data_IF_497950834167
#
_entry.id   IF_497950834167
#
_cell.length_a   1.000
_cell.length_b   1.000
_cell.length_c   1.000
_cell.angle_alpha   90.00
_cell.angle_beta   90.00
_cell.angle_gamma   90.00
#
_symmetry.space_group_name_H-M   'P 1'
#
loop_
_entity.id
_entity.type
_entity.pdbx_description
1 polymer ?
#
# COMPACT_ATOMS: atom_id res chain seq x y z
N UNK A 1 4.02 -0.35 1.72
CA UNK A 1 3.00 -1.25 1.06
C UNK A 1 3.55 -3.45 1.05
N UNK A 2 3.12 -4.15 1.40
CA UNK A 2 3.54 -4.89 1.68
C UNK A 2 2.72 -6.08 0.89
N UNK A 3 2.93 -6.96 0.50
CA UNK A 3 1.94 -7.99 -0.50
C UNK A 3 2.99 -9.19 -0.56
N UNK A 4 2.22 -10.06 -0.96
CA UNK A 4 1.87 -11.54 -1.37
C UNK A 4 1.54 -11.94 -2.55
N UNK A 5 2.56 -12.63 -3.28
CA UNK A 5 1.86 -12.76 -5.03
C UNK A 5 2.27 -14.39 -4.74
N UNK A 6 0.90 -15.08 -5.56
CA UNK A 6 0.97 -16.20 -6.33
C UNK A 6 0.65 -16.31 -7.66
N UNK A 7 0.43 -17.00 -8.47
CA UNK A 7 -0.24 -17.71 -9.86
C UNK A 7 -1.32 -16.77 -10.00
N UNK A 8 -2.14 -17.35 -8.74
CA UNK A 8 -3.78 -16.82 -8.21
C UNK A 8 -3.93 -16.18 -7.80
N UNK A 9 -3.52 -15.66 -7.16
CA UNK A 9 -3.80 -14.26 -6.24
C UNK A 9 -2.92 -13.34 -5.45
N UNK A 10 -3.10 -12.36 -5.39
CA UNK A 10 -2.30 -11.39 -4.72
C UNK A 10 -3.39 -11.10 -3.09
N UNK A 11 -2.39 -10.99 -2.26
CA UNK A 11 -3.03 -10.22 -0.98
C UNK A 11 -1.67 -9.32 -0.67
N UNK A 12 -2.22 -8.07 -0.28
CA UNK A 12 -1.86 -6.56 -0.46
C UNK A 12 -2.14 -5.84 0.93
N UNK A 13 -0.73 -5.48 1.87
CA UNK A 13 -1.34 -4.46 2.68
C UNK A 13 -0.52 -3.41 3.56
N UNK A 14 -1.94 -2.38 3.41
CA UNK A 14 -1.43 -0.97 3.04
C UNK A 14 -1.22 -0.48 4.50
N UNK A 15 -0.30 -0.37 5.37
CA UNK A 15 -0.02 0.16 7.13
C UNK A 15 -0.51 1.60 7.03
N UNK A 16 -0.37 2.35 5.80
CA UNK A 16 -0.76 4.05 5.53
C UNK A 16 -2.00 4.50 5.27
N UNK A 17 -2.81 3.50 4.70
CA UNK A 17 -3.96 3.38 4.60
C UNK A 17 -5.16 3.71 5.53
N UNK A 18 -6.09 4.77 5.40
CA UNK A 18 -7.05 4.52 6.44
C UNK A 18 -8.92 4.60 5.19
N UNK A 19 -8.26 4.67 4.30
CA UNK A 19 -9.41 4.70 2.59
C UNK A 19 -10.24 6.32 2.65
N UNK A 20 -9.01 7.21 3.46
CA UNK A 20 -9.27 8.65 2.91
C UNK A 20 -8.33 9.22 2.69
N UNK A 21 -6.52 8.48 3.11
CA UNK A 21 -5.45 9.11 2.85
C UNK A 21 -5.02 9.13 1.43
N UNK A 22 -4.78 9.60 0.87
CA UNK A 22 -4.05 9.60 -0.56
C UNK A 22 -2.81 9.76 -0.54
N UNK A 23 -2.54 8.27 -1.44
CA UNK A 23 -1.34 7.76 -2.15
C UNK A 23 -0.20 9.45 -2.29
N UNK A 24 0.61 9.45 -2.02
CA UNK A 24 1.07 11.31 -1.91
C UNK A 24 2.07 11.21 -3.58
N UNK A 25 2.65 10.44 -4.53
CA UNK A 25 3.08 10.29 -5.59
C UNK A 25 3.07 9.65 -6.58
N UNK A 26 1.59 9.82 -6.98
CA UNK A 26 1.29 9.69 -8.36
C UNK A 26 1.32 10.57 -9.17
N UNK A 27 2.63 11.19 -9.67
CA UNK A 27 3.12 12.20 -10.68
C UNK A 27 3.29 12.09 -11.93
N UNK A 28 3.47 10.55 -12.60
CA UNK A 28 3.74 10.06 -13.75
C UNK A 28 3.11 10.89 -14.71
N UNK A 29 2.90 10.99 -15.90
CA UNK A 29 2.80 10.95 -16.87
C UNK A 29 1.36 10.65 -17.55
N UNK A 30 1.12 9.17 -17.29
CA UNK A 30 0.40 8.15 -17.41
C UNK A 30 -0.71 8.36 -16.47
N UNK A 31 -0.51 8.99 -15.09
CA UNK A 31 -1.13 9.05 -14.28
C UNK A 31 -2.61 10.70 -14.11
N UNK A 32 -1.27 11.40 -14.94
CA UNK A 32 -1.94 12.34 -15.40
C UNK A 32 -3.24 12.48 -16.51
N UNK A 33 -2.69 11.58 -17.28
CA UNK A 33 -3.71 11.17 -18.98
C UNK A 33 -4.91 10.48 -18.00
N UNK A 34 -4.61 9.59 -17.11
CA UNK A 34 -5.57 8.76 -16.53
C UNK A 34 -6.74 10.27 -15.83
N UNK A 35 -6.08 10.76 -15.26
CA UNK A 35 -7.06 12.33 -14.07
C UNK A 35 -7.64 12.75 -15.02
N UNK A 36 -7.04 13.08 -16.55
CA UNK A 36 -8.35 14.01 -17.76
C UNK A 36 -8.60 12.67 -18.17
N UNK A 37 -8.64 11.86 -18.42
CA UNK A 37 -9.95 10.49 -18.67
C UNK A 37 -10.92 10.54 -17.56
N UNK A 38 -10.63 10.59 -16.58
CA UNK A 38 -11.89 10.31 -15.58
C UNK A 38 -12.22 11.18 -15.23
N UNK A 39 -12.42 12.47 -16.01
CA UNK A 39 -13.58 13.75 -16.28
C UNK A 39 -14.50 13.21 -17.19
N UNK A 40 -14.03 12.09 -17.89
CA UNK A 40 -15.42 11.60 -19.03
C UNK A 40 -15.62 10.46 -18.86
N UNK A 41 -15.04 9.57 -18.29
CA UNK A 41 -15.00 8.02 -18.11
C UNK A 41 -15.18 7.36 -16.73
N UNK A 42 -16.33 7.31 -16.20
CA UNK A 42 -16.99 6.52 -14.69
C UNK A 42 -15.90 5.35 -14.23
N UNK A 43 -15.39 4.44 -15.46
CA UNK A 43 -14.45 3.59 -15.11
C UNK A 43 -13.34 4.35 -14.79
N UNK A 44 -12.49 5.01 -15.51
CA UNK A 44 -11.47 5.51 -15.37
C UNK A 44 -11.43 6.26 -13.77
N UNK A 45 -12.96 7.25 -13.49
CA UNK A 45 -12.85 7.95 -12.83
C UNK A 45 -12.45 7.06 -11.15
N UNK A 46 -13.45 5.74 -11.48
CA UNK A 46 -12.80 4.25 -10.21
C UNK A 46 -11.98 4.38 -10.20
N UNK A 47 -11.24 3.72 -10.97
CA UNK A 47 -9.83 3.38 -11.25
C UNK A 47 -8.77 4.65 -10.48
N UNK A 48 -8.82 5.28 -11.02
CA UNK A 48 -7.58 6.62 -10.20
C UNK A 48 -8.30 6.63 -8.73
N UNK A 49 -9.72 6.52 -8.23
CA UNK A 49 -10.12 6.47 -7.06
C UNK A 49 -8.96 5.47 -6.28
N UNK A 50 -8.68 4.13 -7.00
CA UNK A 50 -9.02 3.28 -6.39
C UNK A 50 -7.31 3.54 -6.18
N UNK A 51 -6.59 3.76 -6.96
CA UNK A 51 -5.30 3.96 -6.43
C UNK A 51 -4.54 5.20 -5.67
N UNK A 52 -5.30 5.95 -5.87
CA UNK A 52 -5.47 7.07 -4.78
C UNK A 52 -5.76 6.65 -3.36
N UNK A 53 -6.87 5.92 -3.14
CA UNK A 53 -7.19 5.25 -1.76
C UNK A 53 -7.41 4.40 -1.99
N UNK A 54 -6.20 3.30 -1.55
CA UNK A 54 -6.11 2.07 -1.16
C UNK A 54 -6.55 2.07 0.23
N UNK A 55 -7.28 0.44 0.36
CA UNK A 55 -7.48 -0.15 1.83
C UNK A 55 -6.58 -0.65 2.55
N UNK A 56 -6.94 -0.57 3.69
CA UNK A 56 -5.70 -0.88 4.62
C UNK A 56 -5.31 -2.57 4.06
N UNK A 57 -6.20 -3.07 3.51
CA UNK A 57 -5.97 -5.24 3.25
C UNK A 57 -6.85 -4.97 1.99
N UNK A 58 -6.54 -5.59 1.00
CA UNK A 58 -6.74 -6.05 -0.42
C UNK A 58 -6.12 -7.72 -1.12
N UNK A 59 -7.54 -7.85 -1.24
CA UNK A 59 -7.03 -9.50 -1.92
C UNK A 59 -7.51 -9.83 -3.34
N UNK A 60 -7.46 -9.91 -4.21
CA UNK A 60 -7.26 -10.24 -5.74
C UNK A 60 -6.96 -11.47 -5.96
N UNK A 61 -8.11 -12.48 -7.12
CA UNK A 61 -8.10 -13.17 -7.91
C UNK A 61 -7.15 -13.25 -9.27
N UNK A 62 -6.22 -13.31 -9.32
CA UNK A 62 -5.28 -12.99 -10.74
C UNK A 62 -5.87 -13.60 -11.54
N UNK A 63 -6.79 -14.70 -11.79
CA UNK A 63 -7.03 -15.76 -13.17
C UNK A 63 -8.44 -14.96 -13.87
N UNK A 64 -8.91 -13.96 -13.10
CA UNK A 64 -10.35 -13.32 -13.23
C UNK A 64 -9.83 -11.99 -13.09
N UNK A 65 -8.79 -11.13 -12.75
CA UNK A 65 -8.81 -9.71 -12.54
C UNK A 65 -7.18 -9.57 -12.30
N UNK A 66 -6.38 -9.75 -13.39
CA UNK A 66 -4.77 -9.60 -13.42
C UNK A 66 -4.32 -8.02 -13.34
N UNK A 67 -5.63 -7.60 -13.41
CA UNK A 67 -4.84 -5.69 -13.17
C UNK A 67 -5.30 -5.38 -11.76
N UNK A 68 -5.87 -6.49 -11.07
CA UNK A 68 -5.80 -6.19 -9.68
C UNK A 68 -7.32 -4.58 -9.30
N UNK A 69 -8.16 -5.02 -10.12
CA UNK A 69 -9.03 -3.33 -10.30
C UNK A 69 -10.42 -4.14 -9.15
N UNK A 70 -10.55 -5.06 -8.50
CA UNK A 70 -11.19 -5.28 -7.76
C UNK A 70 -11.04 -5.98 -6.64
N UNK A 71 -11.34 -5.58 -5.16
CA UNK A 71 -10.52 -6.05 -4.24
C UNK A 71 -11.81 -7.07 -3.50
N UNK A 72 -11.94 -8.31 -3.64
CA UNK A 72 -12.55 -9.44 -3.07
C UNK A 72 -12.11 -9.40 -1.64
N UNK A 73 -11.67 -8.64 -0.77
CA UNK A 73 -11.50 -8.93 0.52
C UNK A 73 -12.47 -9.70 1.55
N UNK A 74 -14.00 -9.24 1.57
CA UNK A 74 -14.85 -9.25 1.42
C UNK A 74 -15.38 -10.26 1.46
N UNK A 75 -15.13 -11.32 0.43
CA UNK A 75 -15.93 -12.99 -0.43
C UNK A 75 -15.55 -13.57 0.60
N UNK A 76 -16.90 -14.10 1.22
CA UNK A 76 -16.36 -15.20 1.92
C UNK A 76 -15.49 -16.60 1.56
N UNK A 77 -15.95 -16.97 0.10
CA UNK A 77 -15.08 -18.31 -0.44
C UNK A 77 -14.19 -18.24 -0.48
N UNK A 78 -13.73 -16.91 -0.46
CA UNK A 78 -11.76 -16.39 -0.58
C UNK A 78 -11.05 -16.42 1.15
N UNK A 79 -11.69 -16.77 2.09
CA UNK A 79 -11.37 -16.47 3.26
C UNK A 79 -9.98 -17.32 3.62
N UNK A 80 -10.01 -18.78 3.01
CA UNK A 80 -9.30 -19.47 3.44
C UNK A 80 -7.89 -19.37 2.51
N UNK A 81 -7.83 -19.11 1.66
CA UNK A 81 -6.83 -18.26 0.73
C UNK A 81 -5.98 -17.57 1.02
N UNK A 82 -7.13 -16.28 1.03
CA UNK A 82 -6.52 -14.88 2.05
C UNK A 82 -5.71 -15.21 3.36
N UNK A 83 -6.31 -16.16 4.20
CA UNK A 83 -6.12 -16.40 5.38
C UNK A 83 -4.37 -17.13 5.28
N UNK A 84 -4.25 -17.78 3.89
CA UNK A 84 -3.11 -18.42 4.28
C UNK A 84 -1.65 -17.69 3.75
N UNK A 85 -2.18 -16.45 2.68
CA UNK A 85 -1.54 -15.56 2.23
C UNK A 85 -1.30 -14.82 3.26
N UNK A 86 -2.23 -14.10 3.91
CA UNK A 86 -2.08 -13.65 5.19
C UNK A 86 -0.58 -14.45 6.41
N UNK A 87 -0.55 -15.56 6.42
CA UNK A 87 0.26 -16.03 7.25
C UNK A 87 1.06 -15.94 6.95
N UNK A 88 2.09 -16.14 5.32
CA UNK A 88 3.33 -15.80 4.61
C UNK A 88 3.66 -14.63 4.71
N UNK A 89 2.71 -13.88 4.55
CA UNK A 89 3.12 -12.51 4.72
C UNK A 89 3.60 -12.59 5.95
N UNK A 90 2.94 -12.78 7.47
CA UNK A 90 3.00 -12.33 8.84
C UNK A 90 4.76 -13.62 8.78
N UNK A 91 4.75 -14.91 8.68
CA UNK A 91 5.89 -15.43 8.61
C UNK A 91 7.04 -14.46 8.09
N UNK A 92 7.03 -13.91 7.07
CA UNK A 92 8.08 -13.09 6.30
C UNK A 92 8.66 -11.92 6.96
N UNK A 93 7.55 -11.18 6.97
CA UNK A 93 7.72 -10.30 8.57
C UNK A 93 7.83 -10.00 9.41
N UNK A 94 8.00 -11.47 10.41
CA UNK A 94 8.72 -11.99 11.65
C UNK A 94 10.30 -11.98 11.23
N UNK A 95 11.01 -12.75 9.98
CA UNK A 95 11.72 -13.41 10.05
C UNK A 95 12.92 -12.05 9.56
N UNK A 96 12.17 -10.89 8.53
CA UNK A 96 13.06 -9.62 8.23
C UNK A 96 13.09 -8.60 9.50
N UNK A 97 12.29 -9.09 11.01
CA UNK A 97 12.34 -8.11 12.07
C UNK A 97 11.40 -6.86 11.38
N UNK A 98 10.56 -6.78 10.40
CA UNK A 98 9.70 -6.01 9.95
C UNK A 98 8.90 -4.94 10.93
N UNK A 99 9.42 -3.31 10.73
CA UNK A 99 8.86 -2.74 11.33
C UNK A 99 7.56 -1.98 11.61
N UNK A 100 6.60 -3.12 10.20
CA UNK A 100 5.65 -2.58 9.95
C UNK A 100 4.55 -4.72 10.99
N UNK A 101 5.13 -5.16 11.39
CA UNK A 101 4.70 -6.31 12.08
C UNK A 101 3.49 -6.30 13.20
N UNK A 102 3.94 -5.14 13.98
CA UNK A 102 2.77 -4.49 15.05
C UNK A 102 1.85 -4.30 14.33
N UNK A 103 1.78 -3.28 13.54
CA UNK A 103 0.62 -2.82 12.55
C UNK A 103 -0.18 -3.87 11.92
N UNK A 104 0.97 -4.74 11.19
CA UNK A 104 0.06 -5.75 10.33
C UNK A 104 -0.80 -6.77 11.58
N UNK A 105 -0.11 -7.38 12.65
CA UNK A 105 -1.40 -7.91 14.03
C UNK A 105 -2.60 -7.10 13.88
N UNK A 106 -1.59 -5.76 14.18
CA UNK A 106 -3.20 -4.82 14.96
C UNK A 106 -4.06 -4.06 13.62
N UNK A 107 -3.73 -4.58 12.35
CA UNK A 107 -4.41 -4.04 10.98
C UNK A 107 -5.78 -3.55 11.15
N UNK A 108 -6.69 -3.92 12.33
CA UNK A 108 -8.03 -3.02 12.32
C UNK A 108 -8.08 -2.37 13.24
N UNK A 109 -6.97 -1.84 14.08
CA UNK A 109 -7.01 -1.21 15.35
C UNK A 109 -5.95 0.45 14.12
N UNK A 110 -7.10 1.14 14.33
CA UNK A 110 -6.70 2.69 13.48
C UNK A 110 -5.86 3.10 14.51
N UNK A 111 -5.64 3.29 15.78
CA UNK A 111 -4.32 3.40 16.48
C UNK A 111 -2.93 3.47 15.94
N UNK A 112 -3.36 1.74 16.25
CA UNK A 112 -1.83 0.90 15.56
C UNK A 112 -1.06 1.31 13.94
N UNK A 113 -2.17 1.62 13.39
CA UNK A 113 -1.83 1.74 11.74
C UNK A 113 -1.33 3.46 11.70
N UNK A 114 -2.13 4.19 12.57
CA UNK A 114 -1.82 6.02 12.78
C UNK A 114 0.23 5.86 13.64
N UNK A 115 -0.47 4.79 14.73
CA UNK A 115 1.52 5.16 15.25
C UNK A 115 2.45 4.65 14.51
N UNK A 116 1.91 3.40 13.45
CA UNK A 116 2.89 3.15 11.98
C UNK A 116 3.22 4.30 11.17
N UNK A 117 2.32 5.12 10.60
CA UNK A 117 2.72 5.99 9.93
C UNK A 117 2.93 7.33 10.67
N UNK A 118 3.11 7.40 11.56
CA UNK A 118 4.12 8.63 12.52
C UNK A 118 4.98 7.98 13.24
N UNK A 119 5.34 7.20 13.36
CA UNK A 119 6.99 6.88 13.45
C UNK A 119 7.99 6.56 12.47
N UNK A 120 7.21 6.19 10.92
CA UNK A 120 7.13 5.75 9.74
C UNK A 120 8.04 7.65 9.25
N UNK A 121 7.27 8.77 9.47
CA UNK A 121 7.13 10.03 9.23
C UNK A 121 8.54 10.17 9.75
N UNK A 122 8.58 9.95 10.97
CA UNK A 122 9.82 11.05 12.15
C UNK A 122 10.84 10.07 11.30
N UNK A 123 10.94 8.79 11.53
CA UNK A 123 12.36 8.52 10.90
C UNK A 123 12.65 8.69 9.44
N UNK A 124 12.12 8.67 8.23
CA UNK A 124 12.05 9.69 7.54
C UNK A 124 12.60 11.25 7.15
N UNK A 125 12.42 11.90 8.43
CA UNK A 125 12.60 13.46 8.73
C UNK A 125 14.03 12.86 9.27
N UNK A 126 14.08 12.10 9.59
CA UNK A 126 15.69 12.14 10.83
C UNK A 126 16.55 11.71 9.47
N UNK A 127 16.40 10.61 8.64
CA UNK A 127 17.33 10.25 7.28
C UNK A 127 17.69 11.52 6.59
N UNK A 128 16.06 12.24 6.14
CA UNK A 128 16.40 13.90 5.34
C UNK A 128 17.49 14.44 6.31
N UNK A 129 17.12 14.53 7.11
CA UNK A 129 17.65 15.69 7.80
C UNK A 129 19.70 14.90 8.28
N UNK A 130 20.06 13.98 8.30
CA UNK A 130 21.21 13.41 8.18
C UNK A 130 21.91 13.45 6.76
N UNK A 131 21.07 13.56 6.06
CA UNK A 131 21.51 13.72 5.04
C UNK A 131 21.94 15.08 3.94
N UNK A 132 21.21 16.06 4.56
CA UNK A 132 21.85 17.60 4.29
C UNK A 132 22.92 17.89 4.27
N UNK A 133 23.64 17.73 5.33
CA UNK A 133 25.01 17.74 5.39
C UNK A 133 26.08 17.22 3.93
N UNK A 134 25.32 16.02 3.55
CA UNK A 134 25.85 15.53 2.07
C UNK A 134 25.41 15.97 1.16
N UNK A 135 24.27 16.85 0.71
CA UNK A 135 23.28 17.44 -0.19
C UNK A 135 24.44 18.84 -0.43
N UNK A 136 24.88 19.21 0.44
CA UNK A 136 25.26 20.67 0.93
C UNK A 136 26.89 20.32 0.04
N UNK A 137 27.40 19.55 0.51
CA UNK A 137 29.00 19.23 0.39
C UNK A 137 28.90 18.70 -0.87
N UNK A 138 27.80 17.96 -2.17
CA UNK A 138 28.09 17.28 -3.04
C UNK A 138 27.32 17.49 -4.27
N UNK A 139 26.35 18.69 -3.74
CA UNK A 139 25.75 19.26 -4.90
C UNK A 139 24.41 18.78 -4.97
N UNK A 140 24.14 17.25 -4.62
CA UNK A 140 22.86 16.44 -4.98
C UNK A 140 21.67 17.13 -4.29
N UNK A 141 20.68 16.92 -5.07
CA UNK A 141 19.61 16.98 -4.03
C UNK A 141 18.26 15.46 -4.46
N UNK A 142 18.01 15.12 -2.75
CA UNK A 142 16.88 13.94 -2.77
C UNK A 142 15.83 14.35 -2.86
#
# INVERSE_FOLDING_TARGET
MYSVLTRQSAYVFNPWSDGTRRFARLTSGAFKAMLQEAKKDPAMAARVKHLQLRSVEEFYNLNNDPSCLANILDNPKSNQQMNNLRGLLREWMVQVESPALNAFDKRKSKEALERFVQSYRERARKEVEELKPYEKANGYRF
#
